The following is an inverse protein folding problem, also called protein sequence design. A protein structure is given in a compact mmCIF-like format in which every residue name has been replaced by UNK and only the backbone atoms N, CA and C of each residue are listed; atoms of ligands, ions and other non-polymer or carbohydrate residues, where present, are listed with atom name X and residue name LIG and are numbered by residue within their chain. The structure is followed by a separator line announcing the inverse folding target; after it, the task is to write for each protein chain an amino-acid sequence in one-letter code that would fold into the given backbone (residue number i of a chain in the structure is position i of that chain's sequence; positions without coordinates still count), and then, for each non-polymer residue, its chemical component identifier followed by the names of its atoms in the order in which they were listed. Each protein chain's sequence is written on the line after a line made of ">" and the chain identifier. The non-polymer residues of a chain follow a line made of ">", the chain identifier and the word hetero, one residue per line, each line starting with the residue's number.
data_IF_075816427545
#
_entry.id   IF_075816427545
#
_cell.length_a   1.000
_cell.length_b   1.000
_cell.length_c   1.000
_cell.angle_alpha   90.00
_cell.angle_beta   90.00
_cell.angle_gamma   90.00
#
_symmetry.space_group_name_H-M   'P 1'
#
loop_
_entity.id
_entity.type
_entity.pdbx_description
1 polymer ?
#
# COMPACT_ATOMS: atom_id res chain seq x y z
N UNK A 1 3.74 10.16 -6.75
CA UNK A 1 2.86 9.31 -6.75
C UNK A 1 1.35 10.08 -6.99
N UNK A 2 0.27 9.61 -7.76
CA UNK A 2 -0.80 10.13 -7.37
C UNK A 2 -1.93 8.54 -7.30
N UNK A 3 -2.16 8.68 -6.14
CA UNK A 3 -3.40 7.69 -6.04
C UNK A 3 -4.36 7.36 -7.03
N UNK A 4 -4.36 8.28 -7.92
CA UNK A 4 -5.31 8.06 -8.83
C UNK A 4 -5.37 7.02 -9.77
N UNK A 5 -4.13 6.71 -10.24
CA UNK A 5 -3.41 6.15 -10.90
C UNK A 5 -3.68 4.51 -10.39
N UNK A 6 -3.47 4.85 -9.46
CA UNK A 6 -3.71 2.90 -8.59
C UNK A 6 -5.15 2.77 -8.42
N UNK A 7 -5.87 3.88 -8.32
CA UNK A 7 -7.87 3.76 -8.59
C UNK A 7 -8.02 3.19 -9.92
N UNK A 8 -7.50 4.06 -10.96
CA UNK A 8 -7.92 3.99 -12.66
C UNK A 8 -7.10 1.84 -12.84
N UNK A 9 -5.95 1.64 -12.61
CA UNK A 9 -5.67 -0.03 -12.41
C UNK A 9 -6.60 -0.86 -11.73
N UNK A 10 -7.10 -0.49 -10.54
CA UNK A 10 -8.05 -1.52 -10.17
C UNK A 10 -9.24 -1.11 -10.86
N UNK A 11 -10.13 -0.46 -11.35
CA UNK A 11 -11.13 -0.31 -12.50
C UNK A 11 -10.93 -0.90 -13.53
N UNK A 12 -9.88 -0.75 -14.53
CA UNK A 12 -9.30 -1.62 -15.22
C UNK A 12 -9.32 -2.92 -15.33
N UNK A 13 -9.21 -3.58 -14.33
CA UNK A 13 -9.01 -5.11 -13.47
C UNK A 13 -10.70 -5.74 -12.90
N UNK A 14 -11.24 -4.76 -13.17
CA UNK A 14 -12.50 -5.30 -12.70
C UNK A 14 -12.64 -5.15 -11.20
N UNK A 15 -11.73 -4.22 -10.29
CA UNK A 15 -12.05 -4.32 -8.99
C UNK A 15 -10.80 -5.81 -8.23
N UNK A 16 -10.71 -5.74 -7.13
CA UNK A 16 -10.08 -6.05 -6.10
C UNK A 16 -11.14 -6.78 -5.22
N UNK A 17 -10.73 -7.99 -4.50
CA UNK A 17 -11.25 -9.17 -3.43
C UNK A 17 -10.19 -8.58 -2.21
N UNK A 18 -10.84 -8.06 -1.21
CA UNK A 18 -9.13 -7.92 -0.38
C UNK A 18 -10.25 -7.97 1.12
N UNK A 19 -9.39 -9.20 1.87
CA UNK A 19 -9.24 -9.44 2.93
C UNK A 19 -9.57 -8.16 3.99
N UNK A 20 -10.93 -7.60 4.37
CA UNK A 20 -10.66 -6.57 5.46
C UNK A 20 -10.44 -7.24 7.29
N UNK A 21 -9.40 -7.03 7.74
CA UNK A 21 -9.01 -8.05 8.62
C UNK A 21 -10.46 -7.36 10.23
N UNK A 22 -10.10 -6.06 9.99
CA UNK A 22 -10.99 -5.59 10.79
C UNK A 22 -12.12 -4.30 10.23
N UNK A 23 -13.10 -3.77 11.14
CA UNK A 23 -13.88 -2.64 10.78
C UNK A 23 -13.56 -1.70 10.47
N UNK A 24 -13.54 -1.03 9.74
CA UNK A 24 -12.90 0.16 9.35
C UNK A 24 -14.06 1.32 9.61
N UNK A 25 -13.67 1.85 9.98
CA UNK A 25 -14.71 3.19 10.69
C UNK A 25 -14.27 4.35 10.94
N UNK A 26 -14.16 5.19 9.76
CA UNK A 26 -13.28 6.87 9.75
C UNK A 26 -14.75 7.61 9.38
N UNK A 27 -14.98 8.79 10.57
CA UNK A 27 -15.64 9.85 11.00
C UNK A 27 -15.24 10.77 10.02
N UNK A 28 -13.82 10.88 10.00
CA UNK A 28 -13.38 12.42 9.41
C UNK A 28 -12.58 11.88 8.19
N UNK A 29 -13.16 11.15 7.74
CA UNK A 29 -12.59 11.21 6.10
C UNK A 29 -12.67 12.20 4.99
N UNK A 30 -11.44 12.92 4.82
CA UNK A 30 -11.29 14.12 3.74
C UNK A 30 -12.23 14.12 2.47
N UNK A 31 -12.82 15.00 2.80
CA UNK A 31 -13.25 15.43 1.05
C UNK A 31 -12.85 16.40 0.13
N UNK A 32 -13.26 16.75 -1.17
CA UNK A 32 -12.63 17.96 -1.82
C UNK A 32 -12.95 18.91 -1.32
N UNK A 33 -13.57 19.05 -0.93
CA UNK A 33 -14.00 20.59 -0.64
C UNK A 33 -13.99 20.99 1.37
N UNK A 34 -12.56 20.56 1.75
CA UNK A 34 -11.89 20.40 3.28
C UNK A 34 -13.56 19.94 4.37
N UNK A 35 -14.51 19.56 3.74
CA UNK A 35 -15.14 18.62 4.63
C UNK A 35 -14.73 17.40 4.88
N UNK A 36 -15.69 16.90 5.73
CA UNK A 36 -15.66 15.42 6.26
C UNK A 36 -16.76 15.19 6.02
N UNK A 37 -16.24 13.03 5.67
CA UNK A 37 -17.46 12.24 5.73
C UNK A 37 -17.01 11.08 6.55
N UNK A 38 -18.48 10.52 6.80
CA UNK A 38 -18.05 8.88 7.14
C UNK A 38 -18.01 7.91 6.63
N UNK A 39 -16.49 7.46 6.26
CA UNK A 39 -16.00 5.62 5.78
C UNK A 39 -16.46 4.49 6.60
N UNK A 40 -17.05 3.87 5.99
CA UNK A 40 -17.36 2.28 6.63
C UNK A 40 -17.12 1.06 6.12
N UNK A 41 -16.25 0.04 6.59
CA UNK A 41 -16.05 -1.21 5.61
C UNK A 41 -16.09 -1.90 6.48
N UNK A 42 -17.12 -3.13 6.16
CA UNK A 42 -16.77 -4.03 7.44
C UNK A 42 -15.82 -5.25 7.56
N UNK A 43 -15.29 -5.89 8.23
CA UNK A 43 -14.28 -6.83 8.18
C UNK A 43 -14.56 -8.32 7.37
N UNK A 44 -14.24 -9.13 6.80
CA UNK A 44 -14.10 -10.21 6.12
C UNK A 44 -13.73 -9.85 4.65
N UNK A 45 -14.37 -10.56 3.41
CA UNK A 45 -13.91 -10.59 2.35
C UNK A 45 -14.54 -9.19 1.91
N UNK A 46 -14.07 -8.29 0.83
CA UNK A 46 -14.76 -7.47 0.78
C UNK A 46 -14.45 -7.47 -1.16
N UNK A 47 -15.21 -6.64 -1.82
CA UNK A 47 -14.72 -6.46 -3.26
C UNK A 47 -14.57 -5.15 -3.20
N UNK A 48 -13.73 -4.54 -3.38
CA UNK A 48 -13.12 -2.97 -3.78
C UNK A 48 -13.35 -2.71 -5.38
N UNK A 49 -14.09 -1.77 -5.62
CA UNK A 49 -13.54 -1.12 -6.79
C UNK A 49 -12.81 -0.02 -6.78
N UNK A 50 -12.26 0.73 -7.54
CA UNK A 50 -11.24 1.77 -7.41
C UNK A 50 -10.98 2.92 -6.36
N UNK A 51 -12.43 3.68 -6.38
CA UNK A 51 -12.91 4.41 -5.41
C UNK A 51 -13.24 4.23 -4.12
N UNK A 52 -13.52 2.75 -3.65
CA UNK A 52 -13.23 2.06 -2.64
C UNK A 52 -11.82 1.67 -1.62
N UNK A 53 -11.37 1.28 -2.54
CA UNK A 53 -9.67 0.97 -2.65
C UNK A 53 -8.63 2.02 -2.19
N UNK A 54 -8.91 3.18 -2.64
CA UNK A 54 -8.30 4.39 -2.67
C UNK A 54 -9.04 4.87 -1.33
N UNK A 55 -10.69 4.89 -0.74
CA UNK A 55 -10.65 5.61 0.29
C UNK A 55 -10.29 4.83 1.71
N UNK A 56 -9.95 3.27 1.34
CA UNK A 56 -9.40 1.70 2.43
C UNK A 56 -8.24 2.55 2.42
N UNK A 57 -7.16 2.66 1.59
CA UNK A 57 -5.64 2.99 1.89
C UNK A 57 -5.57 4.61 2.48
N UNK A 58 -6.48 5.11 2.19
CA UNK A 58 -6.60 6.45 2.91
C UNK A 58 -6.67 6.36 4.03
N UNK A 59 -7.98 6.13 4.69
CA UNK A 59 -8.51 5.91 6.11
C UNK A 59 -7.24 6.04 7.11
N UNK A 60 -7.41 7.12 7.97
CA UNK A 60 -6.26 7.35 9.22
C UNK A 60 -7.24 7.82 10.48
N UNK A 61 -8.04 8.11 10.54
CA UNK A 61 -8.71 8.31 12.12
C UNK A 61 -9.70 6.91 12.16
N UNK A 62 -9.30 5.60 11.82
CA UNK A 62 -9.33 4.08 12.74
C UNK A 62 -8.73 4.42 13.97
N UNK A 63 -8.93 3.33 14.53
CA UNK A 63 -8.25 2.98 15.96
C UNK A 63 -6.81 2.21 15.67
N UNK A 64 -6.22 2.05 13.97
CA UNK A 64 -4.85 1.88 13.98
C UNK A 64 -4.11 3.07 13.63
N UNK A 65 -5.23 4.31 12.80
CA UNK A 65 -4.24 4.98 12.49
C UNK A 65 -3.17 5.07 11.86
N UNK A 66 -2.00 5.42 11.54
CA UNK A 66 -1.09 5.39 10.40
C UNK A 66 -0.29 4.06 10.02
N UNK A 67 -0.47 3.11 10.81
CA UNK A 67 0.22 2.02 10.73
C UNK A 67 -1.20 0.67 10.37
N UNK A 68 -1.95 1.10 10.85
CA UNK A 68 -3.80 0.40 10.40
C UNK A 68 -3.66 1.10 8.27
N UNK A 69 -2.98 2.31 8.23
CA UNK A 69 -3.04 2.62 6.46
C UNK A 69 -2.01 1.86 5.86
N UNK A 70 -0.90 1.77 6.30
CA UNK A 70 0.39 0.65 5.87
C UNK A 70 -0.35 -0.68 5.70
N UNK A 71 -0.91 -1.04 6.89
CA UNK A 71 -1.29 -2.87 6.69
C UNK A 71 -2.76 -2.96 5.03
N UNK A 72 -3.49 -1.52 5.79
CA UNK A 72 -4.37 -1.57 4.55
C UNK A 72 -3.57 -1.57 2.86
N UNK A 73 -2.69 -0.55 2.59
CA UNK A 73 -1.77 -0.43 1.87
C UNK A 73 -1.28 -2.14 1.11
N UNK A 74 -0.59 -2.58 2.30
CA UNK A 74 -0.02 -3.93 2.07
C UNK A 74 -1.00 -4.85 1.66
N UNK A 75 -2.42 -4.96 2.20
CA UNK A 75 -3.40 -6.22 1.65
C UNK A 75 -4.21 -5.14 0.25
N UNK A 76 -4.01 -4.26 -0.54
CA UNK A 76 -4.30 -3.64 -1.80
C UNK A 76 -3.48 -4.43 -2.18
N UNK A 77 -2.63 -3.99 -2.25
CA UNK A 77 -1.04 -4.79 -3.25
C UNK A 77 -0.97 -6.05 -2.96
N UNK A 78 -1.20 -6.45 -1.91
CA UNK A 78 -0.88 -8.25 -2.06
C UNK A 78 -2.29 -8.98 -3.05
N UNK A 79 -3.79 -8.24 -2.65
CA UNK A 79 -4.75 -8.35 -3.60
C UNK A 79 -4.70 -8.13 -4.89
N UNK A 80 -3.91 -6.89 -5.04
CA UNK A 80 -3.57 -6.58 -6.58
C UNK A 80 -3.03 -7.55 -7.57
N UNK A 81 -1.86 -7.71 -6.59
CA UNK A 81 -0.55 -9.19 -7.20
C UNK A 81 -1.53 -10.35 -7.58
N UNK A 82 -2.09 -11.13 -6.36
CA UNK A 82 -2.83 -11.82 -6.63
C UNK A 82 -3.58 -11.89 -8.36
N UNK A 83 -5.19 -10.94 -8.19
CA UNK A 83 -5.71 -10.54 -9.29
C UNK A 83 -4.74 -10.56 -11.00
N UNK A 84 -3.34 -9.85 -10.82
CA UNK A 84 -3.15 -9.54 -11.68
C UNK A 84 -2.68 -11.43 -12.05
N UNK A 85 -1.93 -11.83 -11.51
CA UNK A 85 -1.03 -13.36 -11.53
C UNK A 85 -2.00 -14.40 -11.86
N UNK A 86 -3.09 -13.80 -11.17
CA UNK A 86 -4.09 -14.78 -11.74
C UNK A 86 -4.92 -14.69 -13.15
N UNK A 87 -4.53 -13.80 -14.01
CA UNK A 87 -4.76 -12.98 -15.59
C UNK A 87 -4.64 -14.33 -16.60
N UNK A 88 -5.29 -14.53 -17.14
CA UNK A 88 -4.55 -15.40 -18.41
C UNK A 88 -3.80 -13.94 -19.44
N UNK A 89 -2.44 -14.65 -19.25
CA UNK A 89 -1.97 -13.93 -20.58
C UNK A 89 -2.18 -14.01 -22.07
N UNK A 90 -3.18 -14.37 -22.79
CA UNK A 90 -3.67 -15.06 -23.60
C UNK A 90 -5.12 -14.35 -23.78
N UNK A 91 -5.91 -14.32 -22.96
CA UNK A 91 -7.47 -13.80 -22.69
C UNK A 91 -7.62 -12.37 -22.02
N UNK A 92 -6.64 -11.87 -21.56
CA UNK A 92 -6.58 -10.35 -20.62
C UNK A 92 -5.38 -9.77 -21.28
N UNK A 93 -5.01 -10.24 -22.48
CA UNK A 93 -3.46 -9.30 -22.97
C UNK A 93 -3.87 -8.25 -23.63
N UNK A 94 -5.40 -7.87 -23.81
CA UNK A 94 -5.62 -6.08 -24.16
C UNK A 94 -5.51 -5.64 -22.36
N UNK A 95 -6.19 -6.46 -21.36
CA UNK A 95 -5.89 -5.83 -20.50
C UNK A 95 -4.82 -5.14 -19.63
N UNK A 96 -3.66 -6.47 -19.34
CA UNK A 96 -2.58 -6.02 -19.12
C UNK A 96 -1.68 -5.05 -20.13
N UNK A 97 -2.01 -4.88 -21.37
CA UNK A 97 -1.50 -3.79 -22.01
C UNK A 97 -2.37 -2.68 -21.56
N UNK A 98 -3.17 -1.94 -21.57
CA UNK A 98 -3.73 -0.85 -20.74
C UNK A 98 -3.34 -0.56 -19.05
N UNK A 99 -2.96 -1.97 -18.40
CA UNK A 99 -2.25 -1.65 -17.39
C UNK A 99 -0.99 -1.13 -17.05
N UNK A 100 -0.29 -1.63 -17.83
CA UNK A 100 1.15 -1.15 -18.62
C UNK A 100 1.27 0.31 -18.77
N UNK A 101 0.30 0.65 -19.84
CA UNK A 101 -0.20 2.02 -20.29
C UNK A 101 -0.58 2.71 -19.16
N UNK A 102 -1.41 2.76 -18.04
CA UNK A 102 -1.72 3.39 -17.24
C UNK A 102 -0.34 3.53 -16.33
N UNK A 103 0.25 2.26 -15.75
CA UNK A 103 1.35 2.49 -14.71
C UNK A 103 2.60 3.96 -15.25
N UNK A 104 2.94 3.72 -16.44
CA UNK A 104 4.14 4.53 -17.30
C UNK A 104 3.01 5.76 -17.49
N UNK A 105 1.96 6.21 -17.83
CA UNK A 105 1.22 7.66 -17.58
C UNK A 105 1.29 8.44 -16.19
N UNK A 106 0.83 6.95 -14.71
CA UNK A 106 0.97 7.46 -13.83
C UNK A 106 2.00 7.62 -12.43
N UNK A 107 2.71 6.21 -13.06
CA UNK A 107 3.76 6.48 -12.01
C UNK A 107 5.15 6.55 -13.19
N UNK A 108 5.89 7.70 -12.25
CA UNK A 108 7.49 7.96 -12.67
C UNK A 108 7.98 6.34 -12.72
N UNK A 109 8.78 5.55 -14.01
CA UNK A 109 9.61 4.50 -13.28
C UNK A 109 10.63 4.48 -14.62
N UNK A 110 12.04 3.75 -14.29
CA UNK A 110 12.81 3.56 -15.02
C UNK A 110 12.74 2.46 -16.05
N UNK A 111 12.02 1.61 -15.18
CA UNK A 111 11.09 0.22 -16.07
C UNK A 111 10.90 0.67 -17.44
N UNK A 112 11.76 -0.37 -18.38
CA UNK A 112 10.99 -0.56 -19.95
C UNK A 112 10.09 -1.69 -20.19
N UNK A 113 9.80 -2.00 -21.22
CA UNK A 113 8.43 -2.70 -21.24
C UNK A 113 9.25 -4.47 -21.01
N UNK A 114 10.50 -4.26 -21.16
CA UNK A 114 11.50 -5.81 -21.49
C UNK A 114 11.56 -6.33 -19.95
N UNK A 115 11.63 -5.31 -18.66
CA UNK A 115 11.61 -5.05 -17.78
C UNK A 115 10.62 -5.63 -16.87
N UNK A 116 9.46 -4.87 -17.02
CA UNK A 116 7.94 -5.39 -16.76
C UNK A 116 7.59 -7.11 -17.32
N UNK A 117 8.31 -7.11 -18.45
CA UNK A 117 8.27 -8.35 -18.66
C UNK A 117 8.88 -9.67 -17.78
N UNK A 118 10.10 -9.06 -17.41
CA UNK A 118 11.06 -9.93 -17.05
C UNK A 118 10.34 -10.45 -15.67
N UNK A 119 9.70 -9.23 -15.12
CA UNK A 119 9.40 -8.63 -13.51
C UNK A 119 7.49 -10.00 -13.41
N UNK A 120 7.05 -9.72 -14.89
CA UNK A 120 6.29 -10.71 -14.60
C UNK A 120 6.38 -12.09 -15.03
N UNK A 121 7.49 -12.42 -15.36
CA UNK A 121 8.07 -14.42 -15.50
C UNK A 121 8.11 -14.57 -14.37
N UNK A 122 9.47 -13.45 -13.41
CA UNK A 122 9.04 -13.99 -12.14
C UNK A 122 8.75 -13.62 -11.19
N UNK A 123 7.70 -13.49 -11.15
CA UNK A 123 6.50 -13.17 -10.50
C UNK A 123 5.53 -14.62 -10.31
N UNK A 124 5.35 -15.27 -11.71
CA UNK A 124 4.94 -16.03 -11.99
C UNK A 124 5.19 -17.84 -11.62
N UNK A 125 6.94 -17.21 -11.60
CA UNK A 125 7.71 -18.43 -10.67
C UNK A 125 7.50 -18.57 -9.52
N UNK A 126 7.59 -17.25 -9.10
CA UNK A 126 7.01 -17.17 -6.75
C UNK A 126 5.98 -17.96 -7.03
N UNK A 127 5.87 -18.97 -6.24
CA UNK A 127 4.94 -19.68 -6.03
C UNK A 127 3.91 -18.85 -5.03
N UNK A 128 2.37 -19.59 -5.35
CA UNK A 128 1.55 -18.46 -4.58
C UNK A 128 1.49 -19.24 -2.99
N UNK A 129 2.16 -19.96 -2.74
CA UNK A 129 2.57 -20.34 -1.20
C UNK A 129 3.86 -19.69 -0.65
N UNK A 130 4.77 -18.79 -1.38
CA UNK A 130 5.59 -18.00 -0.73
C UNK A 130 4.96 -16.78 0.34
N UNK A 131 5.41 -17.37 1.10
CA UNK A 131 5.00 -16.37 2.49
C UNK A 131 5.59 -14.91 2.11
N UNK A 132 5.29 -14.10 1.39
CA UNK A 132 5.53 -12.59 1.75
C UNK A 132 5.76 -11.86 3.01
N UNK A 133 6.86 -11.81 3.69
CA UNK A 133 6.62 -10.71 4.86
C UNK A 133 6.78 -9.57 4.11
N UNK A 134 5.48 -9.09 5.17
CA UNK A 134 4.69 -7.87 5.22
C UNK A 134 5.61 -7.38 6.33
N UNK A 135 6.36 -6.57 6.28
CA UNK A 135 7.24 -5.40 7.56
C UNK A 135 6.69 -4.18 7.59
N UNK A 136 6.54 -4.07 8.79
CA UNK A 136 6.06 -2.69 8.77
C UNK A 136 7.16 -1.83 11.07
N UNK A 137 8.14 -1.17 9.97
CA UNK A 137 8.40 -0.54 11.04
C UNK A 137 8.03 0.23 11.77
N UNK A 138 7.92 0.56 13.08
CA UNK A 138 6.92 1.15 14.03
C UNK A 138 7.39 1.90 14.91
N UNK A 139 6.52 2.60 15.49
CA UNK A 139 7.23 3.64 16.89
C UNK A 139 5.95 2.75 18.25
N UNK A 140 5.07 2.31 17.57
CA UNK A 140 3.49 2.14 18.68
C UNK A 140 3.94 0.64 19.19
N UNK A 141 4.68 -0.15 19.24
CA UNK A 141 4.79 -1.79 19.68
C UNK A 141 6.07 -1.51 20.61
N UNK A 142 6.17 -2.58 21.62
CA UNK A 142 7.14 -2.43 22.34
C UNK A 142 8.49 -2.71 21.72
N UNK A 143 8.38 -3.68 20.89
CA UNK A 143 9.96 -3.99 19.52
C UNK A 143 9.60 -3.23 18.61
N UNK A 144 9.12 -2.23 18.64
CA UNK A 144 8.92 -1.14 17.52
C UNK A 144 10.58 -0.63 17.12
N UNK A 145 11.07 -0.04 16.00
CA UNK A 145 12.06 -0.17 15.62
C UNK A 145 12.56 1.77 15.72
N UNK A 146 11.44 2.77 16.17
CA UNK A 146 10.98 4.03 15.98
C UNK A 146 10.34 4.84 16.99
N UNK A 147 10.35 5.83 17.18
CA UNK A 147 10.29 6.71 18.77
C UNK A 147 9.68 7.93 17.90
N UNK A 148 8.22 8.27 18.39
CA UNK A 148 8.03 10.14 17.93
C UNK A 148 8.88 10.95 18.61
N UNK A 149 9.14 11.94 18.00
CA UNK A 149 10.00 12.76 18.21
C UNK A 149 9.22 14.37 17.46
N UNK A 150 9.92 15.84 17.47
CA UNK A 150 9.72 16.96 17.07
C UNK A 150 10.89 17.58 15.99
N UNK A 151 10.74 17.94 15.12
CA UNK A 151 11.94 18.61 14.25
C UNK A 151 10.87 20.07 13.79
N UNK A 152 11.59 20.71 14.23
CA UNK A 152 11.44 22.04 13.53
C UNK A 152 11.64 22.02 11.92
N UNK A 153 10.85 22.54 11.42
CA UNK A 153 10.73 22.14 9.93
C UNK A 153 10.16 23.92 9.28
N UNK A 154 11.10 24.38 8.40
CA UNK A 154 10.91 25.83 7.78
C UNK A 154 10.05 26.52 8.49
N UNK A 155 10.34 26.84 10.06
CA UNK A 155 10.08 27.72 11.46
C UNK A 155 8.74 27.09 12.23
N UNK A 156 8.46 25.59 11.53
CA UNK A 156 6.97 25.22 12.74
C UNK A 156 7.45 23.72 13.31
N UNK A 157 7.26 23.36 14.20
CA UNK A 157 7.36 22.30 15.08
C UNK A 157 6.52 20.98 13.87
N UNK A 158 6.97 20.01 13.41
CA UNK A 158 6.43 18.95 13.35
C UNK A 158 6.59 17.96 13.86
N UNK A 159 5.49 16.55 13.61
CA UNK A 159 5.74 15.58 14.44
C UNK A 159 7.05 14.61 13.41
N UNK A 160 7.76 14.08 13.88
CA UNK A 160 8.69 13.15 12.90
C UNK A 160 9.16 11.38 13.60
N UNK A 161 9.50 10.83 13.29
CA UNK A 161 9.87 9.56 13.68
C UNK A 161 11.40 8.94 13.47
N UNK A 162 11.72 9.09 14.47
CA UNK A 162 13.30 8.75 14.36
C UNK A 162 14.24 7.40 14.99
N UNK A 163 15.05 6.76 14.81
CA UNK A 163 15.25 5.60 14.98
C UNK A 163 15.41 5.62 16.49
N UNK A 164 14.70 4.62 17.56
CA UNK A 164 15.13 4.08 18.92
C UNK A 164 16.70 4.00 19.35
N UNK A 165 17.42 3.98 18.56
CA UNK A 165 19.07 3.90 18.52
C UNK A 165 19.72 5.15 18.60
N UNK A 166 18.90 6.08 18.29
CA UNK A 166 19.61 7.64 17.85
C UNK A 166 18.95 7.99 16.70
N UNK A 167 19.22 9.37 16.84
CA UNK A 167 18.91 10.41 15.36
C UNK A 167 19.71 10.03 14.83
N UNK A 168 19.22 9.78 12.92
CA UNK A 168 20.31 9.31 12.52
C UNK A 168 20.73 7.82 12.50
N UNK A 169 21.01 6.96 13.57
CA UNK A 169 21.38 5.68 13.66
C UNK A 169 20.56 4.67 13.44
N UNK A 170 20.75 4.36 12.62
CA UNK A 170 19.72 3.08 11.53
C UNK A 170 20.32 1.77 11.71
N UNK A 171 21.32 1.60 12.23
CA UNK A 171 22.11 0.23 12.70
C UNK A 171 20.97 -1.15 13.44
N UNK A 172 20.02 -0.57 14.11
CA UNK A 172 18.87 -2.09 14.59
C UNK A 172 17.79 -1.96 13.03
N UNK A 173 17.66 -0.96 12.75
CA UNK A 173 16.61 -1.04 11.79
C UNK A 173 17.30 -2.00 10.20
N UNK A 174 18.53 -1.44 9.98
CA UNK A 174 19.67 -2.22 9.15
C UNK A 174 19.35 -3.85 9.26
N UNK A 175 19.88 -4.38 10.31
CA UNK A 175 20.16 -5.44 11.62
C UNK A 175 18.42 -6.03 10.82
N UNK A 176 17.80 -5.84 11.34
CA UNK A 176 16.28 -5.83 11.31
C UNK A 176 15.67 -6.76 9.78
N UNK A 177 16.33 -5.42 8.79
CA UNK A 177 15.70 -5.83 7.25
C UNK A 177 16.66 -7.08 7.02
N UNK A 178 18.37 -7.23 7.19
CA UNK A 178 18.85 -8.28 7.02
C UNK A 178 18.59 -9.41 7.57
N UNK A 179 17.70 -9.79 8.85
CA UNK A 179 17.56 -10.38 9.41
C UNK A 179 16.51 -11.04 8.97
N UNK A 180 15.54 -10.43 8.41
CA UNK A 180 14.05 -10.65 8.46
C UNK A 180 13.73 -10.43 6.45
N UNK A 181 14.52 -10.23 5.67
CA UNK A 181 14.65 -10.60 4.60
C UNK A 181 15.51 -11.58 4.00
#
# INVERSE_FOLDING_TARGET
>A
MDLEGLKEIIDQIGGLNVFVEKDVFDPRFPTKNFATETFELKSGWRWLDGQTALRYIRTRHDIEGDFGRIKRQQAVLEALRKKILGMSPLWDLPKIIEIVRALRRDFKTDLDVLDIKRLWDISRKIDSSSKIKHIVIDANQENGLLEESTAVLGGKTGFILVPKTGVEDYTEIQDFIQNNL
#
